data_IF_157614304232
#
_entry.id   IF_157614304232
#
_cell.length_a   1.000
_cell.length_b   1.000
_cell.length_c   1.000
_cell.angle_alpha   90.00
_cell.angle_beta   90.00
_cell.angle_gamma   90.00
#
_symmetry.space_group_name_H-M   'P 1'
#
loop_
_entity.id
_entity.type
_entity.pdbx_description
1 polymer ?
#
# COMPACT_ATOMS: atom_id res chain seq x y z
N UNK A 1 0.53 -14.35 -17.51
CA UNK A 1 1.00 -14.57 -16.27
C UNK A 1 0.30 -15.15 -15.50
N UNK A 2 0.78 -15.28 -14.44
CA UNK A 2 0.54 -16.98 -13.41
C UNK A 2 -0.81 -16.88 -13.08
N UNK A 3 -1.88 -17.39 -13.88
CA UNK A 3 -3.60 -16.21 -12.69
C UNK A 3 -2.98 -16.53 -11.14
N UNK A 4 -2.85 -17.77 -10.33
CA UNK A 4 -2.72 -17.90 -8.95
C UNK A 4 -1.48 -16.58 -8.63
N UNK A 5 -0.85 -16.10 -8.92
CA UNK A 5 -0.02 -14.59 -8.90
C UNK A 5 -0.30 -13.51 -8.69
N UNK A 6 -1.46 -13.25 -9.72
CA UNK A 6 -2.50 -12.51 -10.26
C UNK A 6 -3.74 -12.28 -8.67
N UNK A 7 -4.29 -13.41 -8.95
CA UNK A 7 -4.97 -13.52 -7.49
C UNK A 7 -4.64 -13.49 -5.87
N UNK A 8 -3.64 -13.31 -5.96
CA UNK A 8 -2.89 -12.93 -4.74
C UNK A 8 -2.80 -11.21 -4.76
N UNK A 9 -2.34 -10.82 -5.91
CA UNK A 9 -2.10 -9.31 -5.89
C UNK A 9 -2.97 -8.68 -6.08
N UNK A 10 -4.53 -8.98 -6.63
CA UNK A 10 -5.48 -8.92 -6.21
C UNK A 10 -6.15 -8.74 -4.91
N UNK A 11 -6.17 -9.40 -4.13
CA UNK A 11 -6.13 -9.34 -2.39
C UNK A 11 -5.50 -8.51 -2.06
N UNK A 12 -4.81 -8.21 -2.38
CA UNK A 12 -3.97 -7.41 -1.72
C UNK A 12 -4.23 -6.11 -2.12
N UNK A 13 -4.71 -6.08 -3.57
CA UNK A 13 -5.68 -4.77 -4.02
C UNK A 13 -6.86 -4.39 -3.22
N UNK A 14 -7.84 -5.56 -2.80
CA UNK A 14 -8.82 -5.67 -2.39
C UNK A 14 -8.86 -5.07 -0.92
N UNK A 15 -7.70 -5.25 -0.27
CA UNK A 15 -7.53 -4.73 1.46
C UNK A 15 -7.16 -3.48 0.70
N UNK A 16 -6.46 -2.73 0.26
CA UNK A 16 -6.27 -1.78 -0.01
C UNK A 16 -7.71 -0.56 -0.48
N UNK A 17 -8.97 -1.39 -1.22
CA UNK A 17 -10.03 -1.18 -1.46
C UNK A 17 -10.69 -0.80 -0.22
N UNK A 18 -10.36 -2.17 0.60
CA UNK A 18 -11.27 -1.88 1.77
C UNK A 18 -11.13 -0.73 2.79
N UNK A 19 -9.29 -1.07 3.20
CA UNK A 19 -8.90 0.33 3.81
C UNK A 19 -9.15 1.74 3.83
N UNK A 20 -9.06 2.10 2.03
CA UNK A 20 -9.27 3.06 1.80
C UNK A 20 -10.98 3.93 1.70
N UNK A 21 -11.77 2.87 0.97
CA UNK A 21 -13.40 2.54 1.63
C UNK A 21 -13.33 3.22 2.95
N UNK A 22 -13.36 2.67 3.95
CA UNK A 22 -13.06 2.76 5.46
C UNK A 22 -12.52 4.51 5.69
N UNK A 23 -12.02 4.99 5.52
CA UNK A 23 -11.39 6.02 5.45
C UNK A 23 -12.30 7.41 4.61
N UNK A 24 -12.65 6.94 3.66
CA UNK A 24 -13.89 8.07 3.02
C UNK A 24 -15.01 8.11 3.78
N UNK A 25 -15.61 6.55 4.21
CA UNK A 25 -16.69 6.59 4.74
C UNK A 25 -16.56 7.56 6.33
N UNK A 26 -15.71 7.23 6.53
CA UNK A 26 -15.66 7.99 8.14
C UNK A 26 -15.96 9.38 8.45
N UNK A 27 -15.22 9.91 6.98
CA UNK A 27 -15.91 11.76 6.94
C UNK A 27 -14.78 11.93 8.32
N UNK A 28 -13.90 11.04 9.06
CA UNK A 28 -13.50 11.71 9.72
C UNK A 28 -11.65 11.59 9.96
N UNK A 29 -11.44 10.56 9.01
CA UNK A 29 -9.92 10.42 8.99
C UNK A 29 -8.92 11.13 9.30
N UNK A 30 -8.96 12.43 7.76
CA UNK A 30 -8.18 13.50 7.83
C UNK A 30 -8.13 14.17 9.12
N UNK A 31 -9.03 14.56 10.05
CA UNK A 31 -8.78 15.19 11.36
C UNK A 31 -8.24 14.37 12.05
N UNK A 32 -8.79 13.27 12.21
CA UNK A 32 -7.92 12.10 13.21
C UNK A 32 -6.73 12.44 13.28
N UNK A 33 -5.97 11.96 12.07
CA UNK A 33 -4.89 11.37 11.82
C UNK A 33 -3.68 11.26 12.63
N UNK A 34 -3.58 13.06 13.12
CA UNK A 34 -2.68 13.39 14.19
C UNK A 34 -2.81 13.06 15.28
N UNK A 35 -3.60 12.40 15.75
CA UNK A 35 -4.13 11.32 17.03
C UNK A 35 -3.00 10.12 17.20
N UNK A 36 -3.28 9.60 15.76
CA UNK A 36 -3.14 8.55 15.68
C UNK A 36 -1.11 8.01 15.30
N UNK A 37 -0.75 9.65 14.42
CA UNK A 37 0.59 9.36 14.25
C UNK A 37 1.31 10.18 15.69
N UNK A 38 0.89 10.76 16.24
CA UNK A 38 0.95 11.07 18.39
C UNK A 38 1.32 9.80 18.61
N UNK A 39 0.24 8.78 18.55
CA UNK A 39 0.64 7.49 19.18
C UNK A 39 1.56 6.81 18.79
N UNK A 40 1.65 6.30 17.44
CA UNK A 40 2.68 5.99 16.66
C UNK A 40 4.06 6.58 17.02
N UNK A 41 3.72 7.90 17.48
CA UNK A 41 5.09 8.77 17.64
C UNK A 41 5.81 8.22 19.44
N UNK A 42 4.86 8.19 20.17
CA UNK A 42 5.08 8.08 21.65
C UNK A 42 5.98 6.88 21.98
N UNK A 43 5.96 5.79 21.02
CA UNK A 43 6.49 4.49 21.68
C UNK A 43 7.89 4.40 20.56
N UNK A 44 7.65 5.05 19.76
CA UNK A 44 8.75 4.26 18.59
C UNK A 44 9.43 3.58 18.42
N UNK A 45 10.58 2.51 18.10
CA UNK A 45 12.04 2.22 18.57
C UNK A 45 12.84 3.03 17.13
N UNK A 46 11.82 2.80 16.10
CA UNK A 46 13.09 3.84 15.03
C UNK A 46 13.20 5.63 14.94
N UNK A 47 14.44 5.86 15.81
CA UNK A 47 14.31 6.96 16.31
C UNK A 47 14.52 7.94 15.05
N UNK A 48 15.07 7.69 13.98
CA UNK A 48 14.57 8.32 12.69
C UNK A 48 13.43 8.33 12.09
N UNK A 49 12.39 7.64 12.47
CA UNK A 49 10.92 7.64 11.83
C UNK A 49 10.53 8.29 12.76
N UNK A 50 10.69 8.64 14.19
CA UNK A 50 9.43 9.01 15.23
C UNK A 50 10.16 10.69 15.38
N UNK A 51 11.33 10.94 14.93
CA UNK A 51 11.67 12.22 14.62
C UNK A 51 10.97 13.22 13.40
N UNK A 52 10.92 12.39 12.25
CA UNK A 52 9.94 12.61 11.21
C UNK A 52 8.19 12.42 11.37
N UNK A 53 7.82 11.54 12.18
CA UNK A 53 6.88 11.60 12.83
C UNK A 53 6.18 12.87 13.38
N UNK A 54 7.02 13.46 14.39
CA UNK A 54 7.34 14.66 15.45
C UNK A 54 7.52 15.95 14.61
N UNK A 55 8.42 16.10 13.91
CA UNK A 55 8.63 17.41 13.23
C UNK A 55 8.05 17.71 12.11
N UNK A 56 7.47 16.67 11.11
CA UNK A 56 7.04 16.74 9.58
C UNK A 56 5.67 16.07 10.12
N UNK A 57 5.51 15.03 10.10
CA UNK A 57 4.11 14.19 9.68
C UNK A 57 3.21 15.08 10.62
N UNK A 58 3.03 14.99 12.12
CA UNK A 58 2.26 15.23 12.88
C UNK A 58 1.84 17.00 12.91
N UNK A 59 2.67 17.86 12.81
CA UNK A 59 1.85 19.38 12.30
C UNK A 59 1.49 19.15 11.14
N UNK A 60 1.64 18.75 10.13
CA UNK A 60 0.97 18.76 8.61
C UNK A 60 -0.41 17.25 8.52
N UNK A 61 -0.36 17.38 9.35
CA UNK A 61 -1.26 15.46 9.77
C UNK A 61 -2.77 15.76 9.15
N UNK A 62 -3.24 17.02 8.39
CA UNK A 62 -4.26 17.06 7.80
C UNK A 62 -4.08 16.58 6.29
N UNK A 63 -2.80 17.29 5.68
CA UNK A 63 -1.89 16.44 4.40
C UNK A 63 -1.81 15.58 4.43
N UNK A 64 -1.41 15.06 5.24
CA UNK A 64 -0.41 13.42 5.22
C UNK A 64 -2.02 12.74 5.63
N UNK A 65 -2.99 12.96 5.93
CA UNK A 65 -4.43 12.64 5.83
C UNK A 65 -4.90 12.64 4.63
N UNK A 66 -4.91 13.44 4.22
CA UNK A 66 -5.24 13.29 2.47
C UNK A 66 -4.11 12.72 1.43
N UNK A 67 -3.10 12.68 1.66
CA UNK A 67 -2.06 12.04 0.69
C UNK A 67 -2.65 10.17 1.70
N UNK A 68 -2.51 9.80 2.68
CA UNK A 68 -2.93 8.18 2.59
C UNK A 68 -3.74 7.91 2.24
N UNK A 69 -5.04 8.68 2.41
CA UNK A 69 -6.50 8.28 1.63
C UNK A 69 -6.24 8.14 0.96
N UNK A 70 -5.91 9.12 0.06
CA UNK A 70 -5.78 9.10 -1.97
C UNK A 70 -4.88 7.98 -2.05
N UNK A 71 -4.25 8.23 -1.47
CA UNK A 71 -2.30 6.98 -1.69
C UNK A 71 -3.04 5.69 -2.07
N UNK A 72 -3.50 5.10 -0.93
CA UNK A 72 -4.39 3.99 -0.70
C UNK A 72 -5.68 3.52 -1.52
N UNK A 73 -6.37 4.34 -2.09
CA UNK A 73 -7.30 4.17 -3.11
C UNK A 73 -6.75 4.29 -4.20
N UNK A 74 -5.84 5.16 -4.95
CA UNK A 74 -5.54 5.03 -6.14
C UNK A 74 -3.98 3.35 -5.75
N UNK A 75 -3.65 2.94 -5.05
CA UNK A 75 -3.32 2.26 -5.34
C UNK A 75 -4.15 0.78 -5.41
N UNK A 76 -5.27 1.15 -4.45
CA UNK A 76 -5.91 -0.07 -4.48
C UNK A 76 -6.37 -0.39 -6.11
N UNK A 77 -6.79 0.97 -7.00
CA UNK A 77 -7.14 0.87 -8.22
C UNK A 77 -6.31 0.60 -9.00
N UNK A 78 -5.06 0.69 -8.93
CA UNK A 78 -3.90 0.57 -9.99
C UNK A 78 -3.58 -1.09 -9.67
N UNK A 79 -3.62 -1.48 -8.58
CA UNK A 79 -3.98 -3.09 -8.67
C UNK A 79 -5.09 -3.59 -8.91
N UNK A 80 -6.02 -3.54 -8.24
CA UNK A 80 -7.43 -4.32 -8.21
C UNK A 80 -7.85 -4.16 -10.39
N UNK A 81 -7.85 -3.22 -10.58
CA UNK A 81 -8.50 -3.22 -12.42
C UNK A 81 -7.12 -3.95 -12.82
N UNK A 82 -5.88 -4.02 -12.65
CA UNK A 82 -5.00 -4.68 -13.98
C UNK A 82 -4.80 -6.09 -13.48
N UNK A 83 -4.88 -6.07 -12.46
CA UNK A 83 -5.23 -8.08 -11.93
C UNK A 83 -6.61 -8.37 -12.12
N UNK A 84 -7.67 -8.12 -11.83
CA UNK A 84 -8.85 -8.57 -12.98
C UNK A 84 -8.74 -8.58 -14.17
N UNK A 85 -8.21 -7.47 -15.08
CA UNK A 85 -8.41 -7.71 -16.59
C UNK A 85 -7.38 -9.22 -16.71
N UNK A 86 -5.89 -9.13 -16.28
CA UNK A 86 -5.02 -10.20 -16.71
C UNK A 86 -5.39 -11.13 -16.05
N UNK A 87 -6.41 -11.36 -15.14
CA UNK A 87 -6.79 -13.07 -14.89
C UNK A 87 -7.86 -13.43 -16.28
N UNK A 88 -8.94 -12.74 -16.37
CA UNK A 88 -9.50 -13.14 -17.79
C UNK A 88 -8.82 -13.17 -18.93
N UNK A 89 -7.83 -12.07 -19.23
CA UNK A 89 -7.30 -11.84 -20.18
C UNK A 89 -5.74 -12.03 -20.10
N UNK A 90 -5.34 -13.43 -20.03
CA UNK A 90 -3.60 -13.58 -19.22
C UNK A 90 -2.69 -13.87 -20.17
N UNK A 91 -3.24 -13.95 -21.66
CA UNK A 91 -2.32 -13.96 -22.79
C UNK A 91 -1.72 -12.42 -22.77
N UNK A 92 -3.12 -11.58 -22.75
CA UNK A 92 -2.57 -9.66 -23.35
C UNK A 92 -0.93 -9.40 -22.43
N UNK A 93 -0.25 -8.90 -23.29
CA UNK A 93 1.14 -7.91 -22.80
C UNK A 93 0.67 -6.31 -23.18
N UNK A 94 -0.36 -5.98 -22.64
CA UNK A 94 -1.30 -4.74 -22.54
C UNK A 94 0.62 -4.10 -21.97
N UNK A 95 1.55 -3.36 -22.41
CA UNK A 95 1.90 -2.47 -21.59
C UNK A 95 1.87 -1.48 -20.80
N UNK A 96 0.70 -0.93 -21.02
CA UNK A 96 -0.35 0.01 -20.19
C UNK A 96 -0.85 -1.00 -18.95
N UNK A 97 -1.27 -1.82 -19.01
CA UNK A 97 -1.72 -2.78 -18.15
C UNK A 97 -0.67 -3.14 -16.91
N UNK A 98 0.15 -3.97 -17.62
CA UNK A 98 1.40 -4.24 -16.87
C UNK A 98 1.98 -2.90 -16.09
N UNK A 99 2.46 -1.77 -16.76
CA UNK A 99 2.83 -0.12 -15.67
C UNK A 99 2.21 -0.52 -14.99
N UNK A 100 0.98 -0.17 -15.02
CA UNK A 100 -0.55 0.07 -14.09
C UNK A 100 0.03 -0.44 -12.86
N UNK A 101 -0.12 -1.83 -13.15
CA UNK A 101 0.13 -2.53 -12.12
C UNK A 101 1.37 -2.60 -11.27
N UNK A 102 2.19 -2.49 -12.05
CA UNK A 102 3.81 -2.23 -11.15
C UNK A 102 3.39 -0.61 -10.53
N UNK A 103 3.14 0.20 -10.79
CA UNK A 103 3.32 1.43 -10.32
C UNK A 103 2.14 0.81 -9.06
N UNK A 104 0.93 0.29 -8.94
CA UNK A 104 0.03 0.44 -7.59
C UNK A 104 0.98 -0.92 -6.65
N UNK A 105 1.58 -1.55 -7.36
CA UNK A 105 2.18 -2.72 -6.19
C UNK A 105 3.26 -1.60 -6.13
N UNK A 106 3.90 -1.27 -6.40
CA UNK A 106 5.02 -0.41 -5.49
C UNK A 106 4.74 1.15 -4.81
N UNK A 107 3.50 1.32 -4.98
CA UNK A 107 2.31 2.28 -4.14
C UNK A 107 2.77 1.66 -2.88
N UNK A 108 1.74 0.47 -2.86
CA UNK A 108 1.40 -0.30 -2.00
C UNK A 108 2.69 -1.21 -1.36
N UNK A 109 3.98 -0.95 -1.66
CA UNK A 109 4.90 -1.46 -1.16
C UNK A 109 5.20 -0.38 -0.41
N UNK A 110 5.36 0.83 -0.78
CA UNK A 110 5.46 2.18 0.09
C UNK A 110 4.73 2.71 0.86
N UNK A 111 3.63 2.15 0.58
CA UNK A 111 2.70 2.30 2.01
C UNK A 111 3.02 1.63 2.98
N UNK A 112 2.99 0.38 3.10
CA UNK A 112 3.47 -0.64 3.90
C UNK A 112 4.76 -0.35 4.49
N UNK A 113 5.73 -0.22 4.10
CA UNK A 113 6.91 0.52 4.53
C UNK A 113 6.82 1.36 5.44
N UNK A 114 6.17 2.04 4.91
CA UNK A 114 6.03 3.58 5.64
C UNK A 114 4.71 2.92 6.92
N UNK A 115 3.90 2.67 6.94
CA UNK A 115 3.13 1.91 7.90
C UNK A 115 3.88 0.71 9.25
N UNK A 116 4.53 -0.02 8.47
CA UNK A 116 5.62 -0.54 9.28
C UNK A 116 6.53 -0.52 10.61
N UNK A 117 7.48 1.17 9.55
CA UNK A 117 8.23 1.58 10.87
C UNK A 117 7.23 2.87 11.27
N UNK A 118 5.77 3.30 11.36
CA UNK A 118 4.81 4.41 11.87
C UNK A 118 5.03 3.35 12.85
N UNK A 119 4.12 1.99 12.84
CA UNK A 119 3.02 1.37 13.80
C UNK A 119 3.53 -0.20 13.48
N UNK A 120 4.84 -0.76 13.26
CA UNK A 120 4.90 -2.20 13.07
C UNK A 120 5.65 -2.81 14.58
N UNK A 121 5.72 -2.07 15.14
CA UNK A 121 6.19 -1.95 16.79
C UNK A 121 5.05 -2.40 18.17
N UNK A 122 3.84 -2.10 17.28
CA UNK A 122 2.32 -1.22 17.83
C UNK A 122 2.05 -3.15 18.88
N UNK A 123 1.76 -3.83 17.29
CA UNK A 123 1.62 -5.52 17.59
C UNK A 123 2.03 -6.40 16.83
N UNK A 124 2.26 -7.48 16.97
CA UNK A 124 2.65 -8.53 15.77
C UNK A 124 1.99 -8.67 14.46
N UNK A 125 0.57 -8.73 15.17
CA UNK A 125 0.20 -8.15 13.48
C UNK A 125 0.13 -7.14 12.76
N UNK A 126 0.80 -6.12 13.46
CA UNK A 126 0.95 -4.72 12.59
C UNK A 126 2.00 -4.96 12.01
N UNK A 127 3.00 -5.22 12.62
CA UNK A 127 4.64 -5.88 11.99
C UNK A 127 4.40 -6.99 11.05
N UNK A 128 3.94 -7.97 11.54
CA UNK A 128 3.40 -9.47 10.18
C UNK A 128 2.91 -8.78 9.00
N UNK A 129 1.66 -8.39 9.62
CA UNK A 129 0.57 -7.74 7.75
C UNK A 129 1.37 -6.84 7.02
N UNK A 130 2.10 -5.52 7.65
CA UNK A 130 2.70 -4.83 7.09
C UNK A 130 4.10 -5.40 6.23
N UNK A 131 4.98 -6.44 6.62
CA UNK A 131 5.73 -6.86 6.18
C UNK A 131 5.47 -7.78 5.03
N UNK A 132 4.14 -8.55 5.27
CA UNK A 132 4.13 -9.27 4.12
C UNK A 132 3.23 -9.07 3.05
N UNK A 133 2.74 -8.02 3.29
CA UNK A 133 2.33 -7.34 1.94
C UNK A 133 2.94 -6.30 1.12
N UNK A 134 4.06 -6.00 2.12
CA UNK A 134 5.37 -5.46 1.50
C UNK A 134 6.45 -6.24 0.28
N UNK A 135 6.22 -7.65 1.01
CA UNK A 135 7.39 -8.65 0.76
C UNK A 135 6.26 -9.36 -0.89
N UNK A 136 4.94 -9.43 -0.43
CA UNK A 136 4.06 -9.84 -1.50
C UNK A 136 4.48 -8.90 -2.80
N UNK A 137 4.45 -7.34 -2.44
CA UNK A 137 3.85 -6.65 -3.58
C UNK A 137 5.07 -6.52 -4.28
N UNK A 138 6.87 -6.36 -3.37
CA UNK A 138 7.69 -6.19 -4.15
C UNK A 138 7.84 -7.52 -5.30
N UNK A 139 7.82 -9.03 -4.85
CA UNK A 139 7.91 -9.70 -5.38
C UNK A 139 7.31 -9.89 -6.76
N UNK A 140 5.71 -9.58 -6.49
CA UNK A 140 4.73 -8.69 -7.12
C UNK A 140 5.11 -8.26 -8.94
N UNK A 141 5.90 -7.63 -8.24
CA UNK A 141 6.63 -6.41 -8.97
C UNK A 141 7.79 -7.18 -10.17
N UNK A 142 8.99 -7.99 -9.25
CA UNK A 142 9.66 -8.84 -10.16
C UNK A 142 9.43 -9.60 -10.93
N UNK A 143 8.23 -10.50 -10.56
CA UNK A 143 7.53 -11.34 -11.74
C UNK A 143 6.92 -10.89 -12.80
N UNK A 144 6.35 -9.52 -12.89
CA UNK A 144 5.81 -8.97 -13.85
C UNK A 144 6.87 -8.18 -14.47
N UNK A 145 8.45 -7.81 -14.32
CA UNK A 145 9.14 -7.32 -14.91
C UNK A 145 9.52 -8.56 -15.83
N UNK A 146 10.23 -9.69 -14.98
CA UNK A 146 10.63 -10.77 -15.57
C UNK A 146 9.39 -11.76 -16.96
N UNK A 147 8.45 -11.67 -16.68
CA UNK A 147 6.97 -11.93 -17.86
C UNK A 147 7.07 -10.57 -18.29
N UNK A 148 7.62 -9.61 -18.73
CA UNK A 148 7.59 -8.75 -19.87
C UNK A 148 8.71 -8.88 -20.30
N UNK A 149 9.56 -9.21 -19.78
CA UNK A 149 11.32 -9.43 -20.56
C UNK A 149 10.93 -10.72 -21.59
N UNK A 150 10.32 -11.34 -21.22
CA UNK A 150 10.01 -12.87 -22.17
C UNK A 150 9.60 -12.42 -23.30
N UNK A 151 10.21 -11.57 -24.32
CA UNK A 151 9.42 -11.14 -25.48
C UNK A 151 10.69 -11.49 -26.17
#
# INVERSE_FOLDING_TARGET
MNRYLLSILLFAGLIWSRSSFGKFTSGTFVQTLGETLSRFASKNPNAFYRDFLQNTAIPNSQTFGQLVMWGEALVAVAIVIPALYLIFQPKTKCKVTLWLLIVGLIGGAFLNLNFWLASGYTSPSSDGLNLLMLVTQVVGVLCILDYNKKV
#
